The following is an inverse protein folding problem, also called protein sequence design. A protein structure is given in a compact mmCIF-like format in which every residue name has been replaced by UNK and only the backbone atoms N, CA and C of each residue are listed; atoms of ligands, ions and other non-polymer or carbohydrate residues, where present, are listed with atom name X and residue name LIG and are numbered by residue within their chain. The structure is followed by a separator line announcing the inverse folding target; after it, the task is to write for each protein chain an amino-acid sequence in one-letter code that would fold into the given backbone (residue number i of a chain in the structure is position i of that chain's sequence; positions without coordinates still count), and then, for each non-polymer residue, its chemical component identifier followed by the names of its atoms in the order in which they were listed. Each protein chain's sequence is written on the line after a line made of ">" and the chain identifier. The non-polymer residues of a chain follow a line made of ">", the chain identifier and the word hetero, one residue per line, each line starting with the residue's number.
data_IF_322810245114
#
_entry.id   IF_322810245114
#
_cell.length_a   1.000
_cell.length_b   1.000
_cell.length_c   1.000
_cell.angle_alpha   90.00
_cell.angle_beta   90.00
_cell.angle_gamma   90.00
#
_symmetry.space_group_name_H-M   'P 1'
#
loop_
_entity.id
_entity.type
_entity.pdbx_description
1 polymer ?
#
# COMPACT_ATOMS: atom_id res chain seq x y z
N UNK A 1 -14.07 5.27 -16.60
CA UNK A 1 -13.27 5.04 -16.34
C UNK A 1 -12.22 4.21 -17.11
N UNK A 2 -11.22 5.03 -17.95
CA UNK A 2 -10.10 4.23 -18.62
C UNK A 2 -9.59 3.48 -17.98
N UNK A 3 -9.49 1.87 -18.27
CA UNK A 3 -8.75 0.75 -17.90
C UNK A 3 -7.23 1.00 -17.38
N UNK A 4 -6.75 1.99 -18.06
CA UNK A 4 -5.16 2.30 -17.89
C UNK A 4 -5.60 2.94 -16.37
N UNK A 5 -6.16 3.43 -16.05
CA UNK A 5 -6.22 4.17 -14.45
C UNK A 5 -6.45 2.96 -13.52
N UNK A 6 -6.40 2.33 -13.47
CA UNK A 6 -7.58 0.65 -12.87
C UNK A 6 -6.07 0.41 -11.72
N UNK A 7 -5.08 0.56 -12.32
CA UNK A 7 -4.21 -0.32 -11.62
C UNK A 7 -3.30 0.68 -10.94
N UNK A 8 -3.89 1.78 -10.80
CA UNK A 8 -3.38 3.06 -9.85
C UNK A 8 -4.53 3.07 -8.61
N UNK A 9 -5.42 2.69 -8.58
CA UNK A 9 -6.20 2.48 -7.20
C UNK A 9 -5.15 2.48 -6.18
N UNK A 10 -5.56 3.24 -4.73
CA UNK A 10 -4.67 3.12 -3.97
C UNK A 10 -3.70 3.95 -3.99
N UNK A 11 -3.18 4.46 -4.80
CA UNK A 11 -1.96 5.87 -5.23
C UNK A 11 -2.05 6.81 -5.14
N UNK A 12 -1.89 8.16 -4.54
CA UNK A 12 -2.16 9.47 -4.29
C UNK A 12 -2.67 9.80 -6.30
N UNK A 13 -3.13 10.26 -6.58
CA UNK A 13 -3.50 10.64 -8.04
C UNK A 13 -2.47 11.71 -8.80
N UNK A 14 -2.18 12.57 -7.63
CA UNK A 14 -1.21 13.34 -7.66
C UNK A 14 0.00 12.70 -8.59
N UNK A 15 0.78 12.18 -7.68
CA UNK A 15 2.12 10.90 -8.43
C UNK A 15 1.48 10.53 -9.50
N UNK A 16 0.41 10.00 -9.56
CA UNK A 16 0.07 9.58 -11.16
C UNK A 16 0.13 10.74 -12.10
N UNK A 17 -0.35 11.58 -11.97
CA UNK A 17 -0.39 12.96 -12.69
C UNK A 17 1.10 13.39 -12.98
N UNK A 18 2.03 13.39 -12.23
CA UNK A 18 3.65 13.57 -11.85
C UNK A 18 4.35 12.68 -12.92
N UNK A 19 3.87 12.00 -13.08
CA UNK A 19 3.62 10.65 -13.85
C UNK A 19 2.94 10.90 -15.66
N UNK A 20 2.04 10.99 -15.69
CA UNK A 20 1.68 11.64 -16.75
C UNK A 20 2.36 13.05 -17.93
N UNK A 21 2.36 13.64 -16.78
CA UNK A 21 3.10 14.81 -17.02
C UNK A 21 4.20 14.75 -17.86
N UNK A 22 5.33 13.98 -17.11
CA UNK A 22 6.59 13.51 -17.80
C UNK A 22 6.42 12.85 -18.80
N UNK A 23 5.41 11.96 -19.26
CA UNK A 23 5.23 10.75 -20.19
C UNK A 23 4.82 12.02 -21.17
N UNK A 24 4.44 13.26 -21.40
CA UNK A 24 3.96 13.96 -22.47
C UNK A 24 4.70 15.05 -22.67
N UNK A 25 6.06 14.63 -21.95
CA UNK A 25 6.97 16.32 -21.71
C UNK A 25 6.20 17.45 -21.42
N UNK A 26 5.55 17.80 -20.65
CA UNK A 26 4.71 18.44 -20.24
C UNK A 26 5.68 19.06 -18.93
N UNK A 27 5.62 20.35 -18.85
CA UNK A 27 6.83 21.09 -17.26
C UNK A 27 5.46 21.60 -16.52
N UNK A 28 5.64 20.82 -15.28
CA UNK A 28 4.99 21.40 -13.84
C UNK A 28 4.47 22.30 -14.03
N UNK A 29 5.85 23.81 -13.87
CA UNK A 29 5.21 24.92 -13.07
C UNK A 29 4.55 25.78 -14.55
N UNK A 30 4.89 25.30 -15.32
CA UNK A 30 3.84 26.07 -16.38
C UNK A 30 2.86 25.29 -16.72
N UNK A 31 2.44 24.05 -16.53
CA UNK A 31 1.33 23.66 -16.61
C UNK A 31 0.05 23.68 -15.25
N UNK A 32 1.15 24.13 -14.07
CA UNK A 32 0.23 24.65 -13.15
C UNK A 32 -0.72 25.85 -13.04
N UNK A 33 0.46 27.00 -13.85
CA UNK A 33 0.11 28.50 -14.23
C UNK A 33 -0.80 28.47 -15.33
N UNK A 34 -0.76 27.41 -16.30
CA UNK A 34 -2.56 27.38 -17.07
C UNK A 34 -3.56 26.98 -16.70
N UNK A 35 -3.59 26.16 -15.40
CA UNK A 35 -4.71 26.14 -14.63
C UNK A 35 -5.10 26.76 -13.13
N UNK A 36 -4.65 27.82 -13.18
CA UNK A 36 -4.96 29.22 -12.62
C UNK A 36 -4.69 28.71 -11.17
N UNK A 37 -3.41 27.79 -10.66
CA UNK A 37 -3.20 27.53 -9.74
C UNK A 37 -1.30 27.65 -9.38
N UNK A 38 -1.04 27.58 -7.71
CA UNK A 38 0.02 27.91 -7.47
C UNK A 38 0.92 26.99 -8.01
N UNK A 39 2.19 27.25 -8.20
CA UNK A 39 3.48 26.24 -8.73
C UNK A 39 3.59 25.25 -7.11
N UNK A 40 3.71 26.01 -6.54
CA UNK A 40 3.99 25.09 -5.11
C UNK A 40 3.06 24.58 -4.42
N UNK A 41 1.83 24.99 -4.48
CA UNK A 41 0.38 24.04 -4.42
C UNK A 41 0.56 22.60 -5.44
N UNK A 42 0.40 22.88 -6.43
CA UNK A 42 0.68 22.05 -7.62
C UNK A 42 1.35 21.18 -7.16
N UNK A 43 2.62 21.61 -6.73
CA UNK A 43 4.43 20.66 -6.57
C UNK A 43 3.84 19.65 -5.44
N UNK A 44 2.97 20.22 -3.95
CA UNK A 44 2.69 19.24 -2.62
C UNK A 44 1.78 18.16 -3.40
N UNK A 45 0.77 18.46 -4.27
CA UNK A 45 -0.45 17.99 -4.98
C UNK A 45 0.49 16.76 -5.27
N UNK A 46 1.47 17.14 -6.73
CA UNK A 46 1.56 16.13 -7.24
C UNK A 46 3.03 15.07 -6.47
N UNK A 47 3.60 15.48 -5.30
CA UNK A 47 4.31 14.41 -4.49
C UNK A 47 3.59 14.25 -3.19
N UNK A 48 2.00 14.14 -3.53
CA UNK A 48 1.51 13.48 -2.52
C UNK A 48 1.41 14.29 -0.96
N UNK A 49 1.24 15.36 -0.91
CA UNK A 49 1.65 16.02 0.34
C UNK A 49 0.28 16.76 0.45
N UNK A 50 -0.69 16.96 -0.59
CA UNK A 50 -1.65 17.66 -0.21
C UNK A 50 -2.99 16.36 -1.15
N UNK A 51 -4.14 16.91 -0.66
CA UNK A 51 -5.11 15.88 -1.52
C UNK A 51 -5.42 16.83 -2.73
N UNK A 52 -6.27 16.37 -4.39
CA UNK A 52 -5.96 17.11 -5.05
C UNK A 52 -7.97 17.44 -4.97
N UNK A 53 -8.20 18.40 -4.93
CA UNK A 53 -9.48 18.82 -4.78
C UNK A 53 -10.26 18.59 -6.41
N UNK A 54 -11.54 18.43 -6.00
CA UNK A 54 -12.04 17.95 -6.98
C UNK A 54 -12.40 18.76 -8.54
N UNK A 55 -12.25 20.20 -8.18
CA UNK A 55 -12.40 20.98 -9.16
C UNK A 55 -11.20 21.32 -9.60
N UNK A 56 -10.00 20.85 -8.73
CA UNK A 56 -9.01 21.10 -9.87
C UNK A 56 -8.85 20.10 -10.26
N UNK A 57 -9.12 18.50 -10.02
CA UNK A 57 -8.93 17.16 -10.84
C UNK A 57 -9.75 17.20 -12.41
N UNK A 58 -10.98 17.94 -12.33
CA UNK A 58 -11.70 18.38 -13.19
C UNK A 58 -11.08 19.43 -14.31
N UNK A 59 -10.40 20.27 -14.14
CA UNK A 59 -9.56 21.27 -14.88
C UNK A 59 -8.34 20.66 -15.69
N UNK A 60 -7.67 19.40 -14.47
CA UNK A 60 -6.62 19.13 -15.28
C UNK A 60 -7.32 17.81 -16.41
N UNK A 61 -7.97 17.03 -16.03
CA UNK A 61 -8.63 16.67 -16.67
C UNK A 61 -8.94 16.68 -18.28
N UNK A 62 -9.99 18.12 -18.55
CA UNK A 62 -9.83 18.98 -19.47
C UNK A 62 -9.04 19.10 -20.23
N UNK A 63 -7.98 20.08 -19.36
CA UNK A 63 -6.49 20.38 -19.98
C UNK A 63 -5.64 18.89 -20.74
N UNK A 64 -5.74 18.05 -19.85
CA UNK A 64 -5.21 16.77 -20.48
C UNK A 64 -6.03 15.99 -21.28
N UNK A 65 -6.89 16.16 -21.55
CA UNK A 65 -8.19 15.11 -22.69
C UNK A 65 -8.19 13.69 -21.80
N UNK A 66 -8.40 13.81 -20.49
CA UNK A 66 -8.33 12.48 -19.67
C UNK A 66 -9.96 12.34 -19.68
N UNK A 67 -11.06 11.44 -19.21
CA UNK A 67 -11.80 10.98 -19.60
C UNK A 67 -12.37 11.76 -17.58
N UNK A 68 -13.66 12.79 -17.64
CA UNK A 68 -14.17 13.54 -16.89
C UNK A 68 -14.14 12.01 -15.60
N UNK A 69 -13.53 12.58 -14.17
CA UNK A 69 -13.73 11.69 -12.83
C UNK A 69 -12.75 10.51 -12.72
N UNK A 70 -11.76 11.03 -13.73
CA UNK A 70 -10.54 9.77 -13.71
C UNK A 70 -9.81 9.75 -12.04
N UNK A 71 -9.24 11.40 -11.79
CA UNK A 71 -8.27 11.53 -11.09
C UNK A 71 -9.07 11.81 -9.77
N UNK A 72 -10.65 12.26 -9.85
CA UNK A 72 -11.73 12.68 -8.94
C UNK A 72 -11.93 10.87 -8.23
N UNK A 73 -11.96 9.83 -8.77
CA UNK A 73 -12.22 8.62 -8.36
C UNK A 73 -11.02 8.11 -7.59
N UNK A 74 -10.00 8.29 -8.82
CA UNK A 74 -8.34 7.73 -7.79
C UNK A 74 -8.22 8.35 -6.56
N UNK A 75 -8.94 9.58 -6.50
CA UNK A 75 -8.17 10.58 -5.02
C UNK A 75 -9.63 9.77 -4.06
N UNK A 76 -10.43 9.36 -4.28
CA UNK A 76 -11.31 8.65 -3.66
C UNK A 76 -10.62 7.25 -3.19
N UNK A 77 -10.61 6.30 -3.69
CA UNK A 77 -9.13 5.26 -3.61
C UNK A 77 -8.44 5.41 -3.00
N UNK A 78 -7.73 6.45 -3.05
CA UNK A 78 -6.45 6.74 -2.48
C UNK A 78 -7.11 7.09 -0.91
N UNK A 79 -7.62 8.04 -0.52
CA UNK A 79 -8.67 8.34 0.66
C UNK A 79 -9.18 6.91 1.46
N UNK A 80 -9.88 6.39 0.67
CA UNK A 80 -10.52 4.80 1.10
C UNK A 80 -8.88 3.96 1.73
N UNK A 81 -8.22 3.89 0.91
CA UNK A 81 -6.48 3.14 1.34
C UNK A 81 -6.37 3.90 2.55
N UNK A 82 -5.82 5.02 2.88
CA UNK A 82 -5.50 5.91 3.76
C UNK A 82 -6.59 6.21 4.98
N UNK A 83 -7.49 5.56 4.82
CA UNK A 83 -8.18 5.40 5.99
C UNK A 83 -8.27 4.03 6.93
N UNK A 84 -8.44 2.75 5.87
CA UNK A 84 -7.76 1.70 6.03
C UNK A 84 -6.50 1.20 6.49
N UNK A 85 -5.55 2.64 6.04
CA UNK A 85 -4.09 2.07 6.88
C UNK A 85 -4.06 2.43 8.23
N UNK A 86 -5.03 4.02 8.52
CA UNK A 86 -5.59 3.96 9.76
C UNK A 86 -5.68 2.99 10.98
N UNK A 87 -6.71 2.54 10.59
CA UNK A 87 -8.05 1.22 10.65
C UNK A 87 -6.83 -0.29 10.93
N UNK A 88 -6.02 -0.63 10.26
CA UNK A 88 -4.86 -2.02 10.17
C UNK A 88 -3.94 -1.65 11.30
N UNK A 89 -4.02 -0.35 11.94
CA UNK A 89 -3.57 -0.50 13.12
C UNK A 89 -3.55 -1.88 14.12
N UNK A 90 -4.08 -2.58 14.01
CA UNK A 90 -4.92 -3.96 14.62
C UNK A 90 -3.43 -4.27 14.74
N UNK A 91 -2.86 -4.95 16.52
CA UNK A 91 -1.28 -5.25 16.91
C UNK A 91 -2.10 -6.68 17.67
N UNK A 92 -1.49 -7.33 17.55
CA UNK A 92 -1.27 -8.34 18.80
C UNK A 92 -0.67 -8.16 19.89
N UNK A 93 -1.23 -8.73 20.82
CA UNK A 93 -0.47 -8.31 21.89
C UNK A 93 1.34 -8.56 22.38
N UNK A 94 1.83 -7.22 22.43
CA UNK A 94 2.96 -7.40 21.82
C UNK A 94 3.92 -7.48 22.76
N UNK A 95 3.58 -7.70 23.93
CA UNK A 95 4.08 -8.09 25.32
C UNK A 95 4.35 -9.39 25.51
N UNK A 96 3.60 -9.93 24.71
CA UNK A 96 3.32 -11.83 24.67
C UNK A 96 5.01 -12.41 23.32
N UNK A 97 4.89 -11.44 22.68
CA UNK A 97 5.64 -12.13 21.48
C UNK A 97 7.57 -11.70 21.95
N UNK A 98 7.92 -12.04 21.73
CA UNK A 98 8.95 -12.12 21.90
C UNK A 98 10.02 -11.53 21.10
N UNK A 99 10.78 -10.40 21.46
CA UNK A 99 11.37 -9.48 19.60
C UNK A 99 12.29 -10.48 19.43
N UNK A 100 13.22 -11.49 19.51
CA UNK A 100 14.06 -11.89 19.41
C UNK A 100 13.34 -12.71 18.26
N UNK A 101 12.11 -13.25 18.06
CA UNK A 101 11.66 -13.89 16.94
C UNK A 101 11.53 -13.13 15.58
N UNK A 102 12.02 -11.99 15.94
CA UNK A 102 11.71 -11.16 14.76
C UNK A 102 13.41 -10.06 14.44
N UNK A 103 14.39 -11.13 14.70
CA UNK A 103 15.94 -10.32 15.05
C UNK A 103 16.22 -9.52 13.74
N UNK A 104 15.37 -10.00 12.65
CA UNK A 104 15.78 -9.43 11.21
C UNK A 104 14.97 -8.04 11.11
N UNK A 105 13.35 -7.62 12.01
CA UNK A 105 12.49 -7.09 11.33
C UNK A 105 12.13 -6.24 12.74
N UNK A 106 12.26 -4.87 12.73
CA UNK A 106 11.95 -4.33 13.72
C UNK A 106 9.90 -4.31 14.11
N UNK A 107 9.71 -5.37 15.42
CA UNK A 107 8.35 -5.57 15.60
C UNK A 107 7.29 -4.42 15.71
N UNK A 108 7.75 -3.19 15.70
CA UNK A 108 6.68 -1.77 15.75
C UNK A 108 6.20 -1.57 14.50
N UNK A 109 7.24 -1.84 13.08
CA UNK A 109 6.87 -1.33 11.97
C UNK A 109 6.67 -2.70 11.06
N UNK A 110 6.18 -3.82 11.69
CA UNK A 110 5.16 -4.86 11.10
C UNK A 110 3.89 -4.57 10.70
N UNK A 111 3.88 -4.82 9.63
CA UNK A 111 2.04 -4.91 8.52
C UNK A 111 1.45 -6.03 9.42
N UNK A 112 0.80 -6.24 10.67
CA UNK A 112 0.54 -7.80 10.90
C UNK A 112 -0.65 -7.73 9.83
N UNK A 113 -1.42 -6.97 9.25
CA UNK A 113 -2.44 -7.66 8.26
C UNK A 113 -1.58 -8.06 6.98
N UNK A 114 -0.88 -7.29 6.61
CA UNK A 114 0.01 -7.53 4.91
C UNK A 114 1.05 -9.16 5.10
N UNK A 115 1.64 -8.49 5.90
CA UNK A 115 2.36 -9.27 6.42
C UNK A 115 2.31 -11.17 7.32
N UNK A 116 0.52 -10.73 7.57
CA UNK A 116 0.66 -12.03 8.43
C UNK A 116 0.90 -13.34 8.18
N UNK A 117 1.25 -13.84 7.00
CA UNK A 117 1.29 -15.23 6.81
C UNK A 117 2.87 -15.37 6.80
N UNK A 118 3.60 -14.63 6.83
CA UNK A 118 5.15 -14.45 7.34
C UNK A 118 5.34 -14.42 8.82
N UNK A 119 4.33 -13.67 9.49
CA UNK A 119 4.21 -14.01 10.81
C UNK A 119 3.95 -15.03 11.65
N UNK A 120 2.54 -15.45 11.40
CA UNK A 120 2.47 -16.76 11.45
C UNK A 120 2.88 -17.74 11.35
N UNK A 121 3.48 -18.14 10.01
CA UNK A 121 4.50 -19.05 9.86
C UNK A 121 6.18 -19.34 10.98
N UNK A 122 6.56 -17.51 11.17
CA UNK A 122 7.30 -17.55 12.04
C UNK A 122 7.40 -17.88 13.33
N UNK A 123 5.88 -17.46 14.05
CA UNK A 123 5.84 -17.79 15.25
C UNK A 123 5.38 -19.17 15.41
N UNK A 124 4.81 -20.07 14.39
CA UNK A 124 4.20 -21.73 14.82
C UNK A 124 5.43 -21.74 14.38
N UNK A 125 6.69 -21.77 13.59
CA UNK A 125 7.71 -22.35 13.59
C UNK A 125 8.93 -22.29 14.74
N UNK A 126 9.28 -21.12 15.30
CA UNK A 126 10.13 -20.63 16.26
C UNK A 126 9.58 -20.10 17.52
N UNK A 127 8.05 -19.89 17.97
CA UNK A 127 7.64 -19.58 19.07
C UNK A 127 7.15 -20.49 20.02
N UNK A 128 6.82 -20.27 21.32
CA UNK A 128 6.11 -21.10 22.41
C UNK A 128 4.79 -20.87 22.03
N UNK A 129 4.25 -21.72 23.18
CA UNK A 129 2.74 -22.03 23.21
C UNK A 129 2.02 -20.77 23.59
N UNK A 130 2.41 -19.56 24.11
CA UNK A 130 1.78 -18.26 24.44
C UNK A 130 1.83 -17.72 23.67
N UNK A 131 2.63 -17.41 22.61
CA UNK A 131 3.00 -16.85 21.51
C UNK A 131 2.13 -17.09 20.08
N UNK A 132 2.08 -18.45 20.25
CA UNK A 132 1.25 -19.38 19.55
C UNK A 132 -0.04 -19.03 19.61
N UNK A 133 -1.13 -19.03 20.49
CA UNK A 133 -1.94 -18.67 21.42
C UNK A 133 -2.70 -16.99 21.09
N UNK A 134 -1.47 -16.24 21.09
CA UNK A 134 -1.71 -14.90 20.99
C UNK A 134 -2.04 -14.62 19.04
N UNK A 135 -1.26 -15.29 18.76
CA UNK A 135 -1.18 -15.29 17.18
C UNK A 135 -2.51 -15.85 16.75
N UNK A 136 -2.91 -16.68 17.28
CA UNK A 136 -4.18 -17.45 16.98
C UNK A 136 -5.43 -16.63 17.08
N UNK A 137 -5.44 -16.25 18.74
CA UNK A 137 -6.27 -15.40 19.10
C UNK A 137 -6.69 -14.27 17.95
N UNK A 138 -5.03 -13.76 17.46
CA UNK A 138 -5.38 -11.99 16.62
C UNK A 138 -5.79 -12.65 15.62
N UNK A 139 -5.39 -13.35 14.64
CA UNK A 139 -5.67 -13.86 13.51
C UNK A 139 -7.02 -14.90 13.19
N UNK A 140 -7.42 -15.46 14.41
CA UNK A 140 -8.17 -16.63 14.09
C UNK A 140 -7.93 -17.58 13.74
N UNK A 141 -8.60 -18.52 14.10
CA UNK A 141 -8.17 -20.52 13.66
C UNK A 141 -7.97 -20.21 12.15
N UNK A 142 -8.92 -20.17 11.02
CA UNK A 142 -9.20 -20.36 10.21
C UNK A 142 -7.81 -19.95 9.13
N UNK A 143 -7.53 -18.06 9.96
CA UNK A 143 -6.21 -17.38 8.95
C UNK A 143 -4.84 -17.97 9.05
N UNK A 144 -4.75 -18.78 10.50
CA UNK A 144 -3.58 -19.37 10.85
C UNK A 144 -3.61 -20.75 10.15
N UNK A 145 -4.85 -21.65 10.09
CA UNK A 145 -4.61 -22.85 9.43
C UNK A 145 -4.20 -22.80 7.87
N UNK A 146 -4.85 -21.75 7.31
CA UNK A 146 -4.38 -20.99 5.68
C UNK A 146 -2.88 -20.95 5.24
N UNK A 147 -2.55 -20.07 6.28
CA UNK A 147 -0.77 -19.62 6.21
C UNK A 147 -0.41 -20.45 6.43
N UNK A 148 -0.57 -21.63 7.43
CA UNK A 148 0.66 -23.12 7.19
C UNK A 148 0.29 -24.55 6.21
N UNK A 149 -0.76 -23.72 5.86
CA UNK A 149 -1.36 -24.54 4.54
C UNK A 149 -0.25 -24.04 3.15
N UNK A 150 -0.40 -23.20 3.26
CA UNK A 150 0.26 -22.44 2.17
C UNK A 150 1.79 -22.02 2.51
N UNK A 151 2.68 -22.36 3.32
CA UNK A 151 3.74 -23.31 3.57
C UNK A 151 4.25 -24.34 3.39
N UNK A 152 3.58 -25.37 3.25
CA UNK A 152 3.97 -26.50 2.87
C UNK A 152 3.38 -26.99 1.77
N UNK A 153 2.74 -26.10 0.49
CA UNK A 153 3.13 -26.42 -0.45
C UNK A 153 4.18 -25.54 -1.27
N UNK A 154 4.53 -25.35 -0.26
CA UNK A 154 6.25 -24.76 -1.37
C UNK A 154 7.44 -25.88 -1.13
N UNK A 155 7.60 -26.09 -2.23
CA UNK A 155 8.68 -27.04 -2.34
C UNK A 155 10.28 -26.52 -1.90
N UNK A 156 11.14 -26.85 -1.20
CA UNK A 156 12.25 -26.93 -0.64
C UNK A 156 13.03 -26.15 -2.56
N UNK A 157 14.11 -25.13 -2.75
CA UNK A 157 14.44 -24.72 -3.38
C UNK A 157 15.85 -26.08 -3.94
N UNK A 158 15.35 -26.41 -5.12
CA UNK A 158 16.16 -27.61 -5.25
C UNK A 158 17.91 -27.24 -5.65
N UNK A 159 19.00 -27.10 -5.06
CA UNK A 159 20.27 -26.75 -5.64
C UNK A 159 20.79 -27.81 -6.70
N UNK A 160 20.19 -27.82 -7.88
CA UNK A 160 21.00 -28.60 -8.41
C UNK A 160 22.60 -28.52 -8.75
N UNK A 161 23.19 -29.72 -8.01
CA UNK A 161 24.41 -29.79 -8.22
C UNK A 161 25.45 -30.24 -9.59
N UNK A 162 26.14 -29.65 -10.41
CA UNK A 162 26.53 -29.69 -11.21
C UNK A 162 27.42 -31.17 -11.25
N UNK A 163 27.04 -31.74 -11.85
CA UNK A 163 28.37 -33.23 -12.19
C UNK A 163 29.74 -32.83 -12.33
#
# INVERSE_FOLDING_TARGET
>A
MIKQFEKYKGIHPGIVLERELKKRAIKQRPFALSLDEHPQTFNAITKGKRGLSTALALKIERELGLEEGTLVVLQAYYDIQKVKEKEIQSTPNLSVLRTSLFWDTDINKIDWQKQYRAVIQRVFERGNEDEKGEITRFYGIEKVKQALEASKARTPYTIYKPN
#
